data_IF_545903025238
#
_entry.id   IF_545903025238
#
_cell.length_a   1.000
_cell.length_b   1.000
_cell.length_c   1.000
_cell.angle_alpha   90.00
_cell.angle_beta   90.00
_cell.angle_gamma   90.00
#
_symmetry.space_group_name_H-M   'P 1'
#
loop_
_entity.id
_entity.type
_entity.pdbx_description
1 polymer ?
#
# COMPACT_ATOMS: atom_id res chain seq x y z
N UNK A 1 -2.12 -16.12 -38.59
CA UNK A 1 -3.03 -16.26 -37.92
C UNK A 1 -3.00 -16.70 -36.49
N UNK A 2 -2.66 -15.45 -35.29
CA UNK A 2 -2.37 -16.01 -34.28
C UNK A 2 -1.60 -14.84 -33.92
N UNK A 3 -2.55 -13.92 -33.22
CA UNK A 3 -2.21 -12.56 -32.04
C UNK A 3 -2.72 -13.27 -31.04
N UNK A 4 -1.25 -13.07 -30.19
CA UNK A 4 -1.25 -12.97 -28.76
C UNK A 4 -0.02 -11.87 -28.48
N UNK A 5 -0.59 -11.35 -27.33
CA UNK A 5 -0.31 -10.04 -26.77
C UNK A 5 0.55 -10.15 -25.79
N UNK A 6 1.70 -9.99 -25.41
CA UNK A 6 2.53 -10.45 -24.46
C UNK A 6 2.05 -8.90 -23.10
N UNK A 7 0.64 -9.15 -22.36
CA UNK A 7 0.84 -7.62 -21.63
C UNK A 7 -0.52 -8.45 -20.13
N UNK A 8 0.65 -9.55 -20.06
CA UNK A 8 -0.20 -10.23 -18.64
C UNK A 8 0.70 -9.52 -17.51
N UNK A 9 0.05 -8.18 -17.15
CA UNK A 9 0.41 -8.19 -15.59
C UNK A 9 0.55 -8.89 -14.78
N UNK A 10 1.42 -9.38 -13.94
CA UNK A 10 1.40 -10.41 -12.73
C UNK A 10 0.52 -9.34 -11.92
N UNK A 11 -0.78 -9.01 -11.90
CA UNK A 11 -1.77 -8.45 -11.12
C UNK A 11 -1.30 -9.22 -9.66
N UNK A 12 -0.54 -8.61 -9.01
CA UNK A 12 0.21 -9.28 -7.66
C UNK A 12 -1.19 -9.39 -6.58
N UNK A 13 -1.57 -10.05 -6.69
CA UNK A 13 -2.20 -10.43 -5.97
C UNK A 13 -1.76 -11.49 -4.32
N UNK A 14 -1.06 -10.85 -4.01
CA UNK A 14 -0.63 -11.13 -2.34
C UNK A 14 -1.52 -12.51 -2.18
N UNK A 15 -0.65 -13.78 -2.21
CA UNK A 15 -1.37 -14.91 -1.65
C UNK A 15 -1.26 -14.80 -0.24
N UNK A 16 -2.11 -15.33 0.58
CA UNK A 16 -2.33 -15.66 2.35
C UNK A 16 -1.18 -16.84 2.58
N UNK A 17 -0.43 -16.39 3.27
CA UNK A 17 0.79 -17.19 4.17
C UNK A 17 -0.10 -18.96 4.90
N UNK A 18 -1.30 -18.51 5.14
CA UNK A 18 -2.17 -19.20 6.24
C UNK A 18 -2.61 -20.30 5.46
N UNK A 19 -3.57 -19.32 4.21
CA UNK A 19 -4.59 -20.94 3.36
C UNK A 19 -3.60 -20.90 2.13
N UNK A 20 -2.62 -19.86 1.92
CA UNK A 20 -2.51 -20.27 0.02
C UNK A 20 -3.31 -19.61 -0.66
N UNK A 21 -4.48 -19.05 -0.76
CA UNK A 21 -5.70 -18.36 -1.33
C UNK A 21 -5.49 -16.89 -1.54
N UNK A 22 -6.28 -16.37 -2.68
CA UNK A 22 -6.11 -15.11 -2.91
C UNK A 22 -6.46 -13.92 -1.91
N UNK A 23 -5.40 -13.18 -0.91
CA UNK A 23 -6.25 -11.90 -0.66
C UNK A 23 -6.31 -10.84 -1.73
N UNK A 24 -7.89 -10.58 -0.95
CA UNK A 24 -9.13 -9.87 -1.72
C UNK A 24 -8.73 -8.31 -0.88
N UNK A 25 -9.15 -6.97 -1.09
CA UNK A 25 -9.20 -5.90 -0.71
C UNK A 25 -10.81 -5.83 -0.63
N UNK A 26 -11.03 -5.82 0.51
CA UNK A 26 -12.26 -5.41 1.67
C UNK A 26 -12.56 -4.42 1.91
N UNK A 27 -13.60 -3.36 1.91
CA UNK A 27 -13.70 -2.35 2.62
C UNK A 27 -14.50 -2.62 3.84
N UNK A 28 -13.56 -2.31 5.47
CA UNK A 28 -14.29 -2.11 6.36
C UNK A 28 -14.41 -1.05 7.87
N UNK A 29 -14.69 -0.63 8.08
CA UNK A 29 -15.53 0.76 9.19
C UNK A 29 -14.12 1.22 9.38
N UNK A 30 -13.32 0.53 9.49
CA UNK A 30 -11.43 1.37 9.66
C UNK A 30 -10.94 1.60 8.44
N UNK A 31 -11.48 1.29 7.29
CA UNK A 31 -10.38 1.29 5.95
C UNK A 31 -10.85 0.16 4.97
N UNK A 32 -9.45 -0.04 4.32
CA UNK A 32 -9.65 -1.13 3.28
C UNK A 32 -8.70 -1.64 4.03
N UNK A 33 -8.80 -3.05 3.89
CA UNK A 33 -8.05 -4.19 4.49
C UNK A 33 -7.58 -4.99 3.19
N UNK A 34 -6.60 -6.17 3.06
CA UNK A 34 -6.40 -7.29 3.07
C UNK A 34 -7.08 -8.27 3.40
N UNK A 35 -8.15 -9.59 2.99
CA UNK A 35 -8.43 -10.78 3.79
C UNK A 35 -8.75 -11.90 2.80
N UNK A 36 -8.44 -12.89 3.06
CA UNK A 36 -8.53 -14.70 2.87
C UNK A 36 -9.58 -14.45 1.60
N UNK A 37 -9.42 -14.96 0.75
CA UNK A 37 -10.55 -14.74 0.06
C UNK A 37 -11.74 -16.24 0.51
N UNK A 38 -10.63 -17.35 1.20
CA UNK A 38 -11.80 -18.38 1.60
C UNK A 38 -11.99 -18.59 3.09
N UNK A 39 -12.22 -16.96 3.51
CA UNK A 39 -13.55 -16.99 4.47
C UNK A 39 -14.62 -17.59 4.93
N UNK A 40 -14.93 -18.63 5.33
CA UNK A 40 -14.78 -18.59 7.27
C UNK A 40 -13.46 -19.62 7.08
N UNK A 41 -12.82 -20.24 6.45
CA UNK A 41 -12.45 -21.22 6.67
C UNK A 41 -10.60 -20.84 6.84
N UNK A 42 -10.03 -19.96 6.55
CA UNK A 42 -9.15 -19.16 6.97
C UNK A 42 -9.48 -17.50 6.66
N UNK A 43 -9.08 -16.92 8.75
CA UNK A 43 -9.09 -15.44 9.20
C UNK A 43 -8.12 -14.78 8.78
N UNK A 44 -7.26 -14.87 7.94
CA UNK A 44 -6.19 -13.71 7.77
C UNK A 44 -6.52 -12.97 7.31
N UNK A 45 -6.03 -11.99 7.85
CA UNK A 45 -6.48 -10.45 7.50
C UNK A 45 -5.24 -9.47 7.64
N UNK A 46 -4.80 -9.37 6.84
CA UNK A 46 -3.91 -8.02 6.32
C UNK A 46 -3.97 -6.55 6.41
N UNK A 47 -3.86 -5.49 7.58
CA UNK A 47 -4.01 -4.16 7.11
C UNK A 47 -3.35 -3.69 6.14
N UNK A 48 -4.10 -3.23 5.01
CA UNK A 48 -3.26 -2.31 3.78
C UNK A 48 -3.05 -1.43 4.66
N UNK A 49 -2.00 -0.93 4.28
CA UNK A 49 -1.61 0.59 5.23
C UNK A 49 -2.36 1.94 4.92
N UNK A 50 -3.00 1.79 6.09
CA UNK A 50 -3.82 3.02 6.44
C UNK A 50 -3.36 4.21 6.45
N UNK A 51 -3.79 5.39 5.06
CA UNK A 51 -2.74 6.61 4.97
C UNK A 51 -2.84 7.56 6.11
N UNK A 52 -2.33 6.99 7.25
CA UNK A 52 -1.20 7.75 8.13
C UNK A 52 0.06 8.14 7.78
N UNK A 53 0.91 7.58 7.11
CA UNK A 53 1.77 8.62 6.46
C UNK A 53 1.40 9.20 5.34
N UNK A 54 0.87 10.25 5.37
CA UNK A 54 0.60 11.05 4.58
C UNK A 54 1.83 10.84 3.40
N UNK A 55 1.09 11.10 2.20
CA UNK A 55 1.39 10.91 0.81
C UNK A 55 2.77 11.15 0.74
N UNK A 56 4.04 10.72 0.31
CA UNK A 56 5.38 11.61 -0.29
C UNK A 56 5.50 11.82 -1.33
N UNK A 57 5.14 13.09 -1.22
CA UNK A 57 4.68 13.89 -3.08
C UNK A 57 6.30 14.03 -3.82
N UNK A 58 7.37 14.58 -2.76
CA UNK A 58 8.11 14.78 -3.26
C UNK A 58 9.43 14.91 -2.40
N UNK A 59 10.52 14.10 -2.36
CA UNK A 59 12.01 14.18 -1.46
C UNK A 59 12.58 15.55 -1.97
N UNK A 60 12.92 16.33 -0.93
CA UNK A 60 13.44 17.18 -1.13
C UNK A 60 14.80 17.05 -1.11
N UNK A 61 15.97 16.33 -2.10
CA UNK A 61 17.08 16.72 -2.37
C UNK A 61 18.01 17.56 -2.02
N UNK A 62 18.57 18.04 -0.93
CA UNK A 62 19.51 19.12 -0.45
C UNK A 62 19.05 20.15 0.51
N UNK A 63 17.85 19.23 1.01
CA UNK A 63 17.64 20.20 2.85
C UNK A 63 17.22 18.77 3.46
N UNK A 64 18.58 18.97 4.11
CA UNK A 64 18.25 17.67 5.30
C UNK A 64 18.77 18.35 6.55
N UNK A 65 17.74 17.85 7.52
CA UNK A 65 17.33 17.98 8.58
C UNK A 65 18.20 18.35 9.19
N UNK A 66 18.60 20.17 9.80
CA UNK A 66 19.64 20.08 10.64
C UNK A 66 19.52 19.89 11.97
N UNK A 67 18.79 18.93 12.45
CA UNK A 67 18.49 18.16 13.61
C UNK A 67 19.49 17.11 13.64
N UNK A 68 18.76 16.32 12.33
CA UNK A 68 19.39 14.78 12.05
C UNK A 68 20.05 14.35 10.68
N UNK A 69 20.35 15.50 10.22
CA UNK A 69 20.84 14.85 8.79
C UNK A 69 20.14 14.13 7.39
N UNK A 70 18.90 14.00 7.98
CA UNK A 70 17.59 13.24 7.48
C UNK A 70 17.05 14.20 6.33
N UNK A 71 16.69 13.38 4.98
CA UNK A 71 16.16 14.34 4.17
C UNK A 71 14.75 14.08 4.20
N UNK A 72 14.43 15.84 4.03
CA UNK A 72 12.91 16.33 4.30
C UNK A 72 12.13 16.09 3.22
N UNK A 73 11.12 15.33 3.72
CA UNK A 73 9.70 15.10 2.49
C UNK A 73 8.64 16.03 2.30
N UNK A 74 8.08 16.40 1.52
CA UNK A 74 7.01 17.11 0.84
C UNK A 74 5.95 15.91 1.40
N UNK A 75 5.02 15.51 2.22
CA UNK A 75 3.78 14.86 2.54
C UNK A 75 2.54 15.74 2.50
N UNK A 76 1.66 15.10 1.55
CA UNK A 76 -0.18 15.33 1.71
C UNK A 76 -0.59 14.60 3.52
N UNK A 77 -1.54 15.28 3.84
CA UNK A 77 -2.04 14.88 5.25
C UNK A 77 -3.56 15.58 5.14
N UNK A 78 -4.13 15.01 5.85
CA UNK A 78 -5.98 16.23 6.13
C UNK A 78 -6.12 17.15 5.84
N UNK A 79 -4.80 17.67 7.03
CA UNK A 79 -4.95 19.46 7.11
C UNK A 79 -3.98 19.95 5.71
N UNK A 80 -3.57 19.43 4.52
CA UNK A 80 -2.57 20.20 3.47
C UNK A 80 -1.53 19.45 3.61
N UNK A 81 -0.73 20.15 2.96
CA UNK A 81 0.58 19.57 2.60
C UNK A 81 1.91 20.40 3.91
N UNK A 82 2.39 19.35 4.19
CA UNK A 82 3.82 19.65 5.28
C UNK A 82 5.04 19.06 4.92
N UNK A 83 6.18 19.83 5.68
CA UNK A 83 7.62 19.51 5.45
C UNK A 83 8.06 18.85 6.67
N UNK A 84 8.47 17.56 6.68
CA UNK A 84 9.25 16.49 7.46
C UNK A 84 9.44 15.63 7.68
#
# INVERSE_FOLDING_TARGET
>A
MAKIMPFTHPSEQEKCPECGSDLIIRNGGHGPFLGCSAYPNCHYIKALKSQGDGQVIKVLEGQPCQCCGADLVLRQGKFGMFIG
#
